data_IF_481008855045
#
_entry.id   IF_481008855045
#
_cell.length_a   1.000
_cell.length_b   1.000
_cell.length_c   1.000
_cell.angle_alpha   90.00
_cell.angle_beta   90.00
_cell.angle_gamma   90.00
#
_symmetry.space_group_name_H-M   'P 1'
#
loop_
_entity.id
_entity.type
_entity.pdbx_description
1 polymer ?
#
# COMPACT_ATOMS: atom_id res chain seq x y z
N UNK A 1 22.53 -26.44 19.67
CA UNK A 1 21.96 -26.83 18.40
C UNK A 1 21.73 -25.62 18.56
N UNK A 2 21.98 -24.81 17.36
CA UNK A 2 21.38 -23.35 17.21
C UNK A 2 20.25 -23.78 15.89
N UNK A 3 18.53 -23.09 16.81
CA UNK A 3 17.47 -23.49 16.05
C UNK A 3 17.92 -22.69 14.78
N UNK A 4 17.69 -22.91 13.41
CA UNK A 4 17.63 -22.04 12.38
C UNK A 4 16.49 -21.14 12.36
N UNK A 5 17.21 -19.58 12.14
CA UNK A 5 16.76 -18.27 12.13
C UNK A 5 15.56 -18.34 10.81
N UNK A 6 14.30 -18.27 10.73
CA UNK A 6 13.48 -18.13 10.04
C UNK A 6 13.74 -16.94 9.27
N UNK A 7 13.60 -17.20 7.79
CA UNK A 7 13.73 -15.94 6.93
C UNK A 7 12.97 -14.62 7.37
N UNK A 8 11.69 -14.63 7.99
CA UNK A 8 11.15 -13.86 8.47
C UNK A 8 11.56 -13.51 9.25
N UNK A 9 11.91 -13.61 10.37
CA UNK A 9 13.01 -13.47 11.73
C UNK A 9 14.13 -12.71 11.39
N UNK A 10 14.74 -12.61 10.38
CA UNK A 10 16.20 -11.96 9.76
C UNK A 10 15.40 -10.56 9.40
N UNK A 11 14.34 -10.80 8.48
CA UNK A 11 13.62 -9.72 8.00
C UNK A 11 13.19 -8.60 8.66
N UNK A 12 12.67 -9.31 9.59
CA UNK A 12 11.94 -8.29 10.77
C UNK A 12 13.28 -7.82 12.05
N UNK A 13 14.14 -8.43 12.20
CA UNK A 13 15.32 -8.29 13.28
C UNK A 13 16.39 -7.37 12.50
N UNK A 14 16.94 -8.31 11.91
CA UNK A 14 18.42 -7.05 10.89
C UNK A 14 18.31 -6.44 9.55
N UNK A 15 17.34 -7.08 8.78
CA UNK A 15 16.85 -6.17 7.85
C UNK A 15 15.66 -5.10 7.40
N UNK A 16 15.15 -5.38 9.11
CA UNK A 16 13.23 -4.27 9.49
C UNK A 16 13.51 -2.73 8.37
N UNK A 17 14.73 -2.16 8.65
CA UNK A 17 15.12 -0.65 8.32
C UNK A 17 14.77 -0.92 6.79
N UNK A 18 16.36 -1.72 6.32
CA UNK A 18 16.19 -1.89 4.90
C UNK A 18 14.66 -1.98 4.10
N UNK A 19 14.14 -3.16 4.54
CA UNK A 19 12.62 -3.69 4.29
C UNK A 19 11.53 -2.39 4.26
N UNK A 20 11.67 -1.87 5.08
CA UNK A 20 11.00 -0.58 5.30
C UNK A 20 11.39 0.17 4.34
N UNK A 21 12.30 1.12 3.65
CA UNK A 21 12.86 1.92 2.81
C UNK A 21 12.60 1.43 1.77
N UNK A 22 12.77 -0.11 1.40
CA UNK A 22 12.11 -0.69 -0.43
C UNK A 22 10.64 -0.40 -0.36
N UNK A 23 10.26 -1.34 0.47
CA UNK A 23 9.10 -0.94 0.92
C UNK A 23 7.97 0.24 0.73
N UNK A 24 8.59 1.29 1.16
CA UNK A 24 8.19 3.04 1.28
C UNK A 24 8.64 3.30 -0.09
N UNK A 25 9.59 3.01 -0.83
CA UNK A 25 9.96 3.61 -1.84
C UNK A 25 8.37 2.95 -2.93
N UNK A 26 8.71 1.83 -2.43
CA UNK A 26 7.48 0.98 -3.76
C UNK A 26 6.08 1.92 -3.67
N UNK A 27 5.90 2.19 -2.32
CA UNK A 27 4.79 3.15 -2.10
C UNK A 27 4.31 4.63 -2.52
N UNK A 28 5.77 5.00 -2.34
CA UNK A 28 5.74 6.24 -2.65
C UNK A 28 5.34 6.79 -4.39
N UNK A 29 6.36 5.78 -5.07
CA UNK A 29 6.37 5.62 -6.44
C UNK A 29 5.09 5.32 -7.13
N UNK A 30 4.17 4.75 -6.28
CA UNK A 30 2.87 4.20 -6.93
C UNK A 30 1.87 5.69 -6.62
N UNK A 31 1.88 5.97 -5.06
CA UNK A 31 1.09 7.30 -5.01
C UNK A 31 1.70 8.46 -5.82
N UNK A 32 2.85 8.60 -6.69
CA UNK A 32 3.45 9.98 -7.31
C UNK A 32 2.13 9.47 -8.44
N UNK A 33 2.37 8.51 -9.02
CA UNK A 33 1.84 8.19 -9.62
C UNK A 33 -0.08 8.57 -10.33
N UNK A 34 -0.92 8.06 -9.08
CA UNK A 34 -2.54 8.64 -8.59
C UNK A 34 -1.86 10.33 -8.56
N UNK A 35 -0.49 11.20 -8.13
CA UNK A 35 -1.38 11.90 -7.84
C UNK A 35 -0.77 13.08 -8.87
N UNK A 36 0.08 12.29 -10.08
CA UNK A 36 0.40 13.01 -11.51
C UNK A 36 -1.29 12.78 -11.99
N UNK A 37 -1.66 11.73 -12.29
CA UNK A 37 -2.78 11.42 -12.48
C UNK A 37 -3.84 12.76 -12.15
N UNK A 38 -4.14 13.28 -11.30
CA UNK A 38 -4.81 13.63 -10.58
C UNK A 38 -4.68 15.56 -10.91
N UNK A 39 -3.28 15.36 -10.90
CA UNK A 39 -2.77 16.76 -11.76
C UNK A 39 -3.05 16.97 -12.65
N UNK A 40 -2.84 16.16 -13.58
CA UNK A 40 -3.36 15.38 -15.36
C UNK A 40 -5.11 16.33 -15.88
N UNK A 41 -5.77 15.71 -14.61
CA UNK A 41 -7.13 15.48 -14.85
C UNK A 41 -7.83 17.08 -14.10
N UNK A 42 -7.18 17.61 -12.81
CA UNK A 42 -8.08 18.62 -12.39
C UNK A 42 -7.27 19.92 -12.46
N UNK A 43 -5.65 19.95 -12.86
CA UNK A 43 -5.01 20.91 -12.75
C UNK A 43 -4.70 21.61 -14.58
N UNK A 44 -4.61 20.59 -15.11
CA UNK A 44 -4.22 20.64 -16.91
C UNK A 44 -5.35 20.29 -17.45
N UNK A 45 -6.81 19.62 -17.08
CA UNK A 45 -7.53 19.97 -17.45
C UNK A 45 -8.02 18.26 -18.81
N UNK A 46 -6.78 17.59 -18.43
CA UNK A 46 -7.17 16.35 -19.78
C UNK A 46 -7.89 15.61 -18.98
N UNK A 47 -8.48 14.78 -20.33
CA UNK A 47 -9.76 13.98 -20.35
C UNK A 47 -8.71 12.47 -19.59
N UNK A 48 -10.02 12.20 -18.96
CA UNK A 48 -9.48 11.27 -17.90
C UNK A 48 -8.70 9.88 -18.84
N UNK A 49 -9.18 9.53 -19.81
CA UNK A 49 -8.62 8.39 -20.46
C UNK A 49 -7.34 8.58 -20.66
N UNK A 50 -6.95 9.80 -20.97
CA UNK A 50 -5.76 10.20 -21.47
C UNK A 50 -5.15 10.46 -20.08
N UNK A 51 -5.11 10.47 -18.76
CA UNK A 51 -4.62 10.92 -17.65
C UNK A 51 -4.09 9.75 -17.14
N UNK A 52 -2.73 9.77 -17.39
CA UNK A 52 -2.35 8.06 -17.37
C UNK A 52 -1.08 8.29 -16.16
N UNK A 53 -0.70 9.31 -15.41
CA UNK A 53 0.30 9.53 -14.88
C UNK A 53 2.10 9.92 -15.34
N UNK A 54 2.81 9.43 -15.20
CA UNK A 54 4.01 9.17 -15.78
C UNK A 54 4.23 8.31 -16.15
N UNK A 55 4.62 7.15 -15.90
CA UNK A 55 4.90 5.63 -16.53
C UNK A 55 3.46 5.27 -17.69
N UNK A 56 2.39 5.90 -16.71
CA UNK A 56 1.14 5.12 -17.72
C UNK A 56 0.88 5.95 -18.69
N UNK A 57 2.26 7.06 -19.31
CA UNK A 57 1.63 7.36 -20.81
C UNK A 57 2.33 6.86 -22.18
N UNK A 58 3.79 6.35 -21.00
CA UNK A 58 4.43 5.28 -22.53
C UNK A 58 4.15 3.84 -22.23
N UNK A 59 3.45 3.12 -20.88
CA UNK A 59 3.36 2.10 -20.50
C UNK A 59 1.97 1.94 -20.26
N UNK A 60 0.80 2.51 -21.41
CA UNK A 60 -0.73 2.76 -20.77
C UNK A 60 -1.68 1.08 -20.06
N UNK A 61 -0.68 0.01 -20.43
CA UNK A 61 -1.28 -1.23 -19.57
C UNK A 61 -1.14 -0.94 -18.17
N UNK A 62 0.01 -0.54 -17.11
CA UNK A 62 0.37 -0.11 -16.33
C UNK A 62 -0.99 0.11 -15.53
N UNK A 63 -1.60 1.13 -16.42
CA UNK A 63 -2.95 1.96 -15.66
C UNK A 63 -4.20 1.63 -16.41
N UNK A 64 -3.89 0.71 -17.43
CA UNK A 64 -5.41 0.08 -17.75
C UNK A 64 -5.84 -1.11 -17.55
N UNK A 65 -4.79 -2.00 -16.96
CA UNK A 65 -4.70 -3.64 -16.60
C UNK A 65 -5.40 -3.79 -14.98
N UNK A 66 -6.39 -4.18 -15.12
CA UNK A 66 -6.57 -4.78 -13.65
C UNK A 66 -5.61 -5.80 -12.66
N UNK A 67 -4.94 -6.25 -13.66
CA UNK A 67 -4.20 -7.17 -13.21
C UNK A 67 -2.88 -7.02 -12.86
N UNK A 68 -2.50 -5.50 -12.95
CA UNK A 68 -1.69 -4.49 -12.94
C UNK A 68 -2.00 -3.60 -11.00
N UNK A 69 -3.08 -3.62 -11.17
CA UNK A 69 -3.69 -2.88 -9.92
C UNK A 69 -4.27 -4.17 -9.17
N UNK A 70 -4.30 -4.99 -9.32
CA UNK A 70 -4.49 -6.09 -8.22
C UNK A 70 -2.94 -6.38 -7.78
N UNK A 71 -1.93 -7.05 -8.99
CA UNK A 71 -0.51 -6.91 -8.61
C UNK A 71 0.11 -6.22 -7.27
N UNK A 72 -0.20 -5.36 -7.68
CA UNK A 72 0.09 -3.98 -6.91
C UNK A 72 -0.91 -3.84 -5.76
N UNK A 73 -1.73 -3.99 -5.47
CA UNK A 73 -2.74 -4.52 -4.00
C UNK A 73 -2.29 -5.63 -3.20
N UNK A 74 -1.99 -6.71 -4.15
CA UNK A 74 -1.45 -7.53 -3.05
C UNK A 74 0.03 -7.36 -2.85
N UNK A 75 1.11 -6.69 -3.56
CA UNK A 75 2.27 -6.01 -3.06
C UNK A 75 2.45 -5.24 -1.37
N UNK A 76 1.28 -4.63 -1.65
CA UNK A 76 1.14 -3.71 -0.38
C UNK A 76 0.75 -4.49 0.61
N UNK A 77 -0.65 -5.51 0.73
CA UNK A 77 -0.66 -6.22 1.79
C UNK A 77 0.09 -7.10 2.26
N UNK A 78 0.57 -7.35 1.15
CA UNK A 78 1.97 -9.17 1.66
C UNK A 78 3.30 -7.95 2.58
N UNK A 79 3.44 -6.79 1.87
CA UNK A 79 4.50 -6.08 2.27
C UNK A 79 4.04 -5.48 4.35
N UNK A 80 2.36 -5.17 3.98
CA UNK A 80 2.18 -4.72 5.70
C UNK A 80 2.30 -6.11 6.54
N UNK A 81 1.84 -7.39 6.11
CA UNK A 81 1.89 -8.44 6.69
C UNK A 81 3.16 -9.10 7.04
N UNK A 82 4.19 -8.85 6.32
CA UNK A 82 5.54 -9.56 6.40
C UNK A 82 6.22 -8.48 7.37
N UNK A 83 6.41 -7.01 7.09
CA UNK A 83 6.55 -6.14 8.25
C UNK A 83 6.00 -5.83 9.28
N UNK A 84 5.00 -6.34 9.67
CA UNK A 84 4.60 -6.00 10.80
C UNK A 84 4.75 -6.66 11.96
N UNK A 85 5.79 -7.79 11.92
CA UNK A 85 6.59 -8.40 13.20
C UNK A 85 7.72 -7.40 13.67
N UNK A 86 8.06 -6.82 13.26
CA UNK A 86 9.26 -5.77 13.47
C UNK A 86 8.87 -4.41 14.44
N UNK A 87 7.84 -4.13 14.32
CA UNK A 87 6.77 -3.10 15.02
C UNK A 87 6.23 -3.72 16.95
N UNK A 88 6.28 -3.05 17.56
CA UNK A 88 5.85 -2.77 19.06
C UNK A 88 5.10 -1.78 19.51
N UNK A 89 4.16 -1.90 20.31
CA UNK A 89 3.27 -1.38 20.89
C UNK A 89 2.68 -0.52 20.24
N UNK A 90 2.54 0.84 20.47
CA UNK A 90 1.34 2.06 19.39
C UNK A 90 1.80 1.56 17.98
N UNK A 91 3.58 2.05 17.41
CA UNK A 91 3.17 1.69 16.45
C UNK A 91 2.43 0.19 15.56
N UNK A 92 2.88 -0.70 16.24
CA UNK A 92 2.28 -1.88 15.67
C UNK A 92 0.84 -1.85 15.67
N UNK A 93 0.29 -0.76 16.46
CA UNK A 93 -1.29 -0.53 16.21
C UNK A 93 -1.40 0.15 15.06
N UNK A 94 -0.54 1.39 15.11
CA UNK A 94 -1.02 2.32 13.61
C UNK A 94 -0.70 1.30 12.36
N UNK A 95 0.37 0.46 12.15
CA UNK A 95 0.42 -0.23 11.38
C UNK A 95 -0.71 -1.19 11.44
N UNK A 96 -0.91 -2.17 12.08
CA UNK A 96 -2.21 -2.81 12.42
C UNK A 96 -3.26 -1.72 11.34
N UNK A 97 -3.74 -0.90 11.46
CA UNK A 97 -4.68 0.05 10.78
C UNK A 97 -4.41 0.10 9.98
N UNK A 98 -2.98 0.40 8.98
CA UNK A 98 -2.87 0.53 7.98
C UNK A 98 -3.02 -0.93 7.08
N UNK A 99 -2.88 -1.65 7.88
CA UNK A 99 -3.10 -3.09 7.48
C UNK A 99 -4.58 -4.11 7.00
N UNK A 100 -5.40 -3.31 8.11
CA UNK A 100 -7.02 -3.56 7.82
C UNK A 100 -7.47 -2.79 6.94
N UNK A 101 -7.23 -2.05 6.47
CA UNK A 101 -7.32 -0.64 5.52
C UNK A 101 -7.06 -1.23 4.07
N UNK A 102 -5.65 -1.79 4.26
CA UNK A 102 -5.56 -2.18 3.05
C UNK A 102 -5.74 -3.63 2.48
N UNK A 103 -6.28 -4.90 3.72
CA UNK A 103 -6.90 -6.17 3.32
C UNK A 103 -8.72 -5.85 2.73
N UNK A 104 -9.21 -4.21 3.35
CA UNK A 104 -10.11 -4.29 2.22
C UNK A 104 -10.17 -3.85 1.05
N UNK A 105 -9.29 -2.95 0.83
CA UNK A 105 -8.59 -2.45 -0.23
C UNK A 105 -8.10 -3.65 -1.60
N UNK A 106 -7.68 -4.26 -1.05
CA UNK A 106 -6.98 -5.47 -1.62
C UNK A 106 -8.46 -6.47 -2.09
N UNK A 107 -9.36 -6.41 -1.43
CA UNK A 107 -11.01 -7.16 -1.76
C UNK A 107 -11.36 -6.46 -3.22
N UNK A 108 -11.44 -5.22 -2.95
CA UNK A 108 -12.30 -4.66 -3.88
C UNK A 108 -11.25 -4.55 -5.39
N UNK A 109 -9.78 -4.49 -5.59
CA UNK A 109 -9.22 -4.79 -6.30
C UNK A 109 -9.20 -6.45 -7.18
N UNK A 110 -9.72 -7.19 -5.69
CA UNK A 110 -9.68 -8.84 -6.55
C UNK A 110 -11.30 -8.68 -6.73
N UNK A 111 -12.65 -7.78 -6.47
CA UNK A 111 -13.71 -7.42 -7.51
C UNK A 111 -13.49 -7.52 -8.71
N UNK A 112 -12.28 -5.98 -8.90
CA UNK A 112 -12.56 -5.66 -10.16
C UNK A 112 -11.75 -6.64 -11.02
N UNK A 113 -10.80 -7.14 -10.72
CA UNK A 113 -9.89 -8.63 -11.70
C UNK A 113 -11.26 -9.49 -11.84
N UNK A 114 -11.61 -9.86 -10.80
CA UNK A 114 -12.70 -11.09 -11.27
C UNK A 114 -13.98 -10.44 -12.40
N UNK A 115 -14.37 -9.29 -12.50
CA UNK A 115 -15.02 -8.65 -13.20
C UNK A 115 -14.69 -8.60 -14.66
N UNK A 116 -13.15 -7.96 -14.77
CA UNK A 116 -12.37 -8.42 -15.91
C UNK A 116 -12.41 -9.64 -16.18
N UNK A 117 -12.05 -10.35 -15.71
CA UNK A 117 -11.98 -12.11 -15.90
C UNK A 117 -13.38 -12.42 -16.90
N UNK A 118 -14.51 -12.26 -16.21
CA UNK A 118 -15.84 -12.62 -16.55
C UNK A 118 -16.59 -11.89 -17.26
N UNK A 119 -16.20 -10.64 -17.31
CA UNK A 119 -16.62 -9.88 -18.03
C UNK A 119 -18.49 -9.73 -17.73
N UNK A 120 -18.31 -10.14 -16.37
CA UNK A 120 -19.74 -9.47 -15.59
C UNK A 120 -19.75 -8.53 -14.52
N UNK A 121 -20.36 -6.94 -14.74
CA UNK A 121 -19.90 -6.22 -14.15
C UNK A 121 -21.00 -5.36 -13.14
N UNK A 122 -20.70 -5.37 -12.02
CA UNK A 122 -21.40 -5.09 -11.06
C UNK A 122 -22.60 -3.99 -10.94
N UNK A 123 -23.65 -4.22 -10.61
CA UNK A 123 -24.44 -3.93 -11.20
C UNK A 123 -25.08 -3.21 -12.55
N UNK A 124 -24.81 -3.54 -13.34
CA UNK A 124 -25.14 -3.67 -14.61
C UNK A 124 -24.00 -2.47 -15.34
N UNK A 125 -22.79 -2.10 -14.63
CA UNK A 125 -22.11 -1.28 -14.99
C UNK A 125 -21.10 -1.77 -16.17
N UNK A 126 -21.09 -0.36 -17.01
CA UNK A 126 -20.07 -0.43 -18.23
C UNK A 126 -18.85 -1.07 -18.40
N UNK A 127 -18.17 -0.91 -17.12
CA UNK A 127 -16.90 -1.48 -17.03
C UNK A 127 -16.71 -2.14 -15.78
N UNK A 128 -15.62 -2.53 -15.24
CA UNK A 128 -15.40 -3.18 -13.92
C UNK A 128 -15.43 -2.18 -12.65
N UNK A 129 -16.67 -2.51 -11.76
CA UNK A 129 -16.58 -1.44 -10.67
C UNK A 129 -16.36 -1.72 -9.54
N UNK A 130 -15.76 -1.29 -8.33
CA UNK A 130 -15.84 -1.43 -7.19
C UNK A 130 -16.92 -1.34 -6.15
N UNK A 131 -17.11 -1.95 -5.06
CA UNK A 131 -18.19 -1.87 -4.32
C UNK A 131 -18.53 -0.11 -3.92
N UNK A 132 -17.32 0.45 -3.20
CA UNK A 132 -17.24 1.85 -3.00
C UNK A 132 -17.53 3.23 -4.64
N UNK A 133 -16.69 2.75 -5.35
CA UNK A 133 -16.88 3.29 -6.74
C UNK A 133 -18.38 3.24 -7.32
N UNK A 134 -19.54 2.58 -6.53
CA UNK A 134 -20.93 2.81 -6.96
C UNK A 134 -20.88 4.30 -6.69
N UNK A 135 -20.38 5.09 -6.07
CA UNK A 135 -20.72 6.25 -5.20
C UNK A 135 -19.46 7.04 -5.45
N UNK A 136 -18.13 6.49 -5.25
CA UNK A 136 -17.11 8.29 -5.63
C UNK A 136 -16.33 7.03 -7.19
N UNK A 137 -16.38 8.63 -7.28
CA UNK A 137 -15.27 7.89 -8.62
C UNK A 137 -13.83 7.44 -8.42
N UNK A 138 -13.41 6.33 -9.71
CA UNK A 138 -12.12 6.20 -9.75
C UNK A 138 -10.73 6.54 -8.91
N UNK A 139 -10.66 7.71 -9.66
CA UNK A 139 -9.65 8.47 -9.20
C UNK A 139 -9.27 8.77 -8.12
N UNK A 140 -10.68 9.67 -7.03
CA UNK A 140 -10.37 9.94 -6.22
C UNK A 140 -10.84 9.18 -4.93
N UNK A 141 -10.88 8.34 -5.02
CA UNK A 141 -11.06 6.68 -4.38
C UNK A 141 -10.06 5.99 -4.03
N UNK A 142 -8.87 6.18 -5.05
CA UNK A 142 -7.24 5.48 -5.40
C UNK A 142 -6.88 6.79 -4.40
N UNK A 143 -6.94 7.83 -4.70
CA UNK A 143 -6.12 9.11 -4.03
C UNK A 143 -6.64 8.80 -2.15
N UNK A 144 -7.84 8.43 -2.55
CA UNK A 144 -8.08 8.24 -0.63
C UNK A 144 -7.97 7.67 0.20
N UNK A 145 -7.75 6.43 -0.53
CA UNK A 145 -7.12 4.73 -0.19
C UNK A 145 -5.54 4.71 0.09
N UNK A 146 -5.01 5.27 -1.21
CA UNK A 146 -3.66 5.95 -0.56
C UNK A 146 -3.41 6.76 0.75
N UNK A 147 -4.12 7.78 0.60
CA UNK A 147 -3.97 8.90 1.85
C UNK A 147 -4.07 7.86 3.32
N UNK A 148 -5.72 7.27 3.10
CA UNK A 148 -5.74 6.42 4.51
C UNK A 148 -5.16 5.06 5.06
N UNK A 149 -4.32 4.68 4.28
CA UNK A 149 -2.96 3.35 4.37
C UNK A 149 -1.92 4.36 4.25
N UNK A 150 -1.48 5.48 3.86
CA UNK A 150 -0.47 5.70 3.82
C UNK A 150 -0.14 6.68 5.14
N UNK A 151 -1.20 7.32 5.77
CA UNK A 151 -0.86 8.03 6.87
C UNK A 151 -1.06 7.47 8.33
N UNK A 152 -1.34 6.32 8.52
CA UNK A 152 -1.38 5.32 9.67
C UNK A 152 0.51 4.64 9.23
N UNK A 153 0.68 4.48 8.14
CA UNK A 153 1.89 3.99 7.64
C UNK A 153 2.76 4.88 8.21
N UNK A 154 3.04 5.60 7.78
CA UNK A 154 3.65 6.65 8.28
C UNK A 154 3.73 6.94 9.62
N UNK A 155 2.42 7.15 10.64
CA UNK A 155 2.46 7.02 11.95
C UNK A 155 3.16 6.37 12.45
N UNK A 156 2.84 4.97 12.17
CA UNK A 156 3.59 3.69 12.81
C UNK A 156 4.84 4.29 12.61
N UNK A 157 5.84 3.98 11.61
CA UNK A 157 7.19 4.51 11.27
C UNK A 157 7.75 5.42 12.14
N UNK A 158 7.17 6.47 12.05
CA UNK A 158 7.37 7.86 13.03
C UNK A 158 8.16 6.86 14.63
N UNK A 159 6.87 6.85 14.84
CA UNK A 159 6.43 6.16 16.25
C UNK A 159 7.55 5.14 16.74
N UNK A 160 7.83 3.98 15.94
CA UNK A 160 8.58 2.94 15.18
C UNK A 160 10.20 3.67 15.72
N UNK A 161 10.30 4.60 15.30
CA UNK A 161 11.79 5.93 15.43
C UNK A 161 12.01 6.55 16.66
N UNK A 162 10.69 6.29 17.32
CA UNK A 162 10.71 7.21 18.79
C UNK A 162 10.18 6.23 19.80
N UNK A 163 10.43 5.21 19.88
CA UNK A 163 10.00 4.55 21.06
C UNK A 163 9.64 5.08 22.42
N UNK A 164 8.53 4.39 23.30
CA UNK A 164 8.53 4.78 24.68
C UNK A 164 9.46 3.57 25.40
N UNK A 165 9.92 3.47 26.33
CA UNK A 165 10.97 3.03 27.05
C UNK A 165 10.34 1.75 27.56
N UNK A 166 9.07 1.18 27.57
CA UNK A 166 8.28 -0.05 27.40
C UNK A 166 8.55 -0.45 26.41
N UNK A 167 8.37 0.61 24.96
CA UNK A 167 8.10 0.21 24.10
C UNK A 167 9.83 -0.67 23.49
N UNK A 168 10.80 0.51 24.03
CA UNK A 168 12.49 -0.27 23.69
C UNK A 168 12.92 -1.48 24.37
N UNK A 169 12.45 -1.34 25.17
CA UNK A 169 12.85 -2.93 26.06
C UNK A 169 12.39 -4.34 25.15
N UNK A 170 11.67 -4.18 24.89
CA UNK A 170 10.77 -5.45 24.13
C UNK A 170 10.65 -5.06 22.54
N UNK A 171 11.62 -3.85 21.41
CA UNK A 171 11.95 -4.50 20.69
C UNK A 171 13.14 -5.06 20.19
N UNK A 172 13.07 -5.99 18.70
CA UNK A 172 14.19 -6.71 18.45
C UNK A 172 14.76 -6.62 17.03
N UNK A 173 14.44 -5.06 16.49
CA UNK A 173 14.95 -4.88 15.12
C UNK A 173 15.68 -4.07 15.78
N UNK A 174 16.88 -4.31 14.48
CA UNK A 174 17.98 -3.12 14.29
C UNK A 174 18.03 -1.58 13.94
N UNK A 175 16.45 -1.48 13.78
CA UNK A 175 15.91 -0.09 14.09
C UNK A 175 16.09 1.05 15.54
N UNK A 176 16.61 0.10 16.53
CA UNK A 176 16.39 0.02 17.87
C UNK A 176 17.88 0.33 18.29
N UNK A 177 18.87 -0.50 17.80
CA UNK A 177 20.28 0.01 18.32
C UNK A 177 20.61 0.49 17.61
N UNK A 178 20.58 1.57 16.50
CA UNK A 178 21.25 2.58 15.62
C UNK A 178 20.81 3.74 16.89
N UNK A 179 20.47 4.14 17.59
CA UNK A 179 19.64 5.50 18.24
C UNK A 179 20.80 5.21 19.62
N UNK A 180 21.91 4.99 20.02
CA UNK A 180 22.81 5.33 20.82
C UNK A 180 24.23 6.36 20.62
#
# INVERSE_FOLDING_TARGET
MSTPVTTRRQLNERHHKAALGVFLVIVLAHWAEHIVQAIQIYALGWPIPEARGVLGLPFPWLVTSEWMHYGYALVMLVGLILLRPGFTGRSRTWWTIALAIQFWHHIEHLLLLLQAITGTHLAGRPVPTSIIQLVIPRVELHLFYNAVVFVPMVVAMLLHRRPREAERSVMRCGCALGAA
#
